data_IF_447085307272
#
_entry.id   IF_447085307272
#
_cell.length_a   1.000
_cell.length_b   1.000
_cell.length_c   1.000
_cell.angle_alpha   90.00
_cell.angle_beta   90.00
_cell.angle_gamma   90.00
#
_symmetry.space_group_name_H-M   'P 1'
#
loop_
_entity.id
_entity.type
_entity.pdbx_description
1 polymer ?
#
# COMPACT_ATOMS: atom_id res chain seq x y z
N UNK A 1 -13.49 6.02 -12.99
CA UNK A 1 -12.64 6.13 -11.40
C UNK A 1 -13.98 5.98 -10.35
N UNK A 2 -14.57 6.86 -10.51
CA UNK A 2 -16.05 6.53 -9.66
C UNK A 2 -16.77 5.45 -9.69
N UNK A 3 -17.04 4.53 -10.56
CA UNK A 3 -17.70 2.87 -10.11
C UNK A 3 -16.56 2.03 -9.57
N UNK A 4 -15.62 2.26 -9.55
CA UNK A 4 -14.62 1.79 -8.72
C UNK A 4 -14.36 1.85 -7.43
N UNK A 5 -14.27 3.25 -7.05
CA UNK A 5 -14.61 3.63 -5.72
C UNK A 5 -16.29 2.72 -5.18
N UNK A 6 -17.28 3.19 -5.48
CA UNK A 6 -18.69 2.29 -5.41
C UNK A 6 -18.14 0.94 -5.05
N UNK A 7 -17.50 0.36 -5.87
CA UNK A 7 -17.56 -0.87 -6.18
C UNK A 7 -16.76 -1.44 -4.94
N UNK A 8 -16.15 -0.67 -4.31
CA UNK A 8 -15.10 -0.91 -3.00
C UNK A 8 -15.70 -0.39 -1.52
N UNK A 9 -16.52 0.35 -1.80
CA UNK A 9 -17.63 0.59 -0.92
C UNK A 9 -18.85 -0.07 -0.58
N UNK A 10 -19.47 -0.70 -1.62
CA UNK A 10 -20.67 -1.30 -1.81
C UNK A 10 -20.27 -2.87 -0.87
N UNK A 11 -19.00 -3.08 -1.56
CA UNK A 11 -18.71 -4.90 -1.10
C UNK A 11 -18.27 -4.55 0.65
N UNK A 12 -17.96 -3.10 0.82
CA UNK A 12 -17.86 -3.17 2.21
C UNK A 12 -18.61 -3.33 3.27
N UNK A 13 -19.70 -2.39 2.94
CA UNK A 13 -21.25 -2.09 3.42
C UNK A 13 -21.80 -3.46 3.25
N UNK A 14 -21.54 -3.91 2.63
CA UNK A 14 -22.76 -5.70 2.30
C UNK A 14 -21.78 -6.63 2.97
N UNK A 15 -20.27 -6.80 3.11
CA UNK A 15 -19.99 -8.07 3.53
C UNK A 15 -18.54 -7.83 4.84
N UNK A 16 -18.48 -6.59 5.02
CA UNK A 16 -17.55 -5.65 6.13
C UNK A 16 -16.32 -5.94 5.85
N UNK A 17 -16.05 -6.34 4.70
CA UNK A 17 -14.62 -6.59 3.66
C UNK A 17 -15.35 -5.39 2.31
N UNK A 18 -13.77 -4.62 1.85
CA UNK A 18 -13.95 -4.31 0.73
C UNK A 18 -13.19 -4.88 -0.40
N UNK A 19 -13.38 -5.15 -1.50
CA UNK A 19 -12.87 -5.64 -2.76
C UNK A 19 -13.13 -5.37 -3.95
N UNK A 20 -12.34 -4.50 -4.82
CA UNK A 20 -12.19 -3.66 -5.60
C UNK A 20 -11.44 -4.55 -6.62
N UNK A 21 -11.43 -5.37 -7.83
CA UNK A 21 -10.42 -5.69 -8.98
C UNK A 21 -10.18 -4.34 -9.96
N UNK A 22 -9.01 -4.44 -9.90
CA UNK A 22 -8.45 -3.59 -10.94
C UNK A 22 -8.67 -2.13 -10.19
N UNK A 23 -8.16 -1.92 -8.90
CA UNK A 23 -8.50 -0.75 -8.23
C UNK A 23 -7.20 -0.06 -8.67
N UNK A 24 -6.07 -0.66 -8.57
CA UNK A 24 -4.64 -0.65 -9.56
C UNK A 24 -4.99 -0.82 -10.61
N UNK A 25 -4.10 0.33 -11.59
CA UNK A 25 -4.27 0.21 -13.40
C UNK A 25 -3.22 -1.16 -13.21
N UNK A 26 -3.37 -1.41 -14.37
CA UNK A 26 -1.99 -2.74 -14.45
C UNK A 26 -0.93 -2.01 -14.33
N UNK A 27 -0.58 -0.69 -15.38
CA UNK A 27 0.29 0.02 -15.34
C UNK A 27 0.97 0.10 -14.21
N UNK A 28 0.34 1.06 -12.64
CA UNK A 28 0.42 1.03 -11.82
C UNK A 28 0.91 -0.14 -11.15
N UNK A 29 0.32 -1.21 -10.82
CA UNK A 29 0.79 -2.11 -10.19
C UNK A 29 2.15 -2.96 -10.45
N UNK A 30 2.34 -3.09 -11.92
CA UNK A 30 3.61 -3.13 -12.54
C UNK A 30 4.72 -2.72 -12.41
N UNK A 31 4.25 -1.15 -12.23
CA UNK A 31 5.11 -0.27 -11.82
C UNK A 31 6.07 -0.29 -10.43
N UNK A 32 4.60 -0.57 -9.30
CA UNK A 32 4.70 -0.47 -8.36
C UNK A 32 5.91 -1.96 -7.78
N UNK A 33 5.31 -2.74 -8.19
CA UNK A 33 6.22 -4.34 -8.32
C UNK A 33 7.15 -3.79 -8.83
N UNK A 34 7.71 -3.35 -9.61
CA UNK A 34 9.36 -3.03 -10.49
C UNK A 34 9.98 -2.44 -9.08
N UNK A 35 9.77 -1.29 -8.76
CA UNK A 35 10.18 -0.32 -7.34
C UNK A 35 10.31 -1.19 -6.24
N UNK A 36 9.42 -1.87 -5.96
CA UNK A 36 9.56 -3.00 -4.43
C UNK A 36 10.58 -4.17 -4.69
N UNK A 37 10.94 -4.70 -6.28
CA UNK A 37 11.83 -5.29 -6.53
C UNK A 37 13.38 -5.00 -6.57
N UNK A 38 13.47 -3.66 -6.87
CA UNK A 38 15.00 -2.56 -6.82
C UNK A 38 14.73 -2.59 -5.38
N UNK A 39 13.84 -1.76 -4.56
CA UNK A 39 14.32 -1.94 -3.23
C UNK A 39 14.85 -3.31 -2.75
N UNK A 40 14.22 -4.16 -2.65
CA UNK A 40 14.56 -5.64 -2.14
C UNK A 40 16.00 -5.96 -2.84
N UNK A 41 16.09 -6.01 -3.93
CA UNK A 41 17.16 -5.82 -4.63
C UNK A 41 18.95 -4.88 -4.35
N UNK A 42 18.45 -3.97 -3.50
CA UNK A 42 19.06 -2.83 -2.89
C UNK A 42 19.44 -2.89 -1.63
N UNK A 43 18.87 -3.94 -0.73
CA UNK A 43 18.70 -4.17 0.61
C UNK A 43 18.37 -2.52 1.05
N UNK A 44 17.32 -1.83 0.61
CA UNK A 44 16.66 -1.25 1.14
C UNK A 44 15.71 -1.29 2.24
N UNK A 45 15.19 -2.81 1.99
CA UNK A 45 13.81 -3.32 2.88
C UNK A 45 14.35 -3.45 4.52
N UNK A 46 13.74 -2.94 5.47
CA UNK A 46 14.09 -3.16 6.75
C UNK A 46 13.06 -4.38 7.14
N UNK A 47 13.92 -5.11 8.15
CA UNK A 47 12.81 -6.44 8.68
C UNK A 47 11.93 -5.47 9.45
N UNK A 48 10.56 -6.08 9.51
CA UNK A 48 9.58 -5.53 9.91
C UNK A 48 9.44 -6.02 11.66
N UNK A 49 8.94 -4.84 12.73
CA UNK A 49 8.93 -4.82 13.83
C UNK A 49 7.55 -5.04 14.04
N UNK A 50 6.92 -5.92 15.55
CA UNK A 50 5.79 -5.35 16.17
C UNK A 50 5.95 -4.43 17.57
N UNK A 51 5.16 -4.35 17.90
CA UNK A 51 4.95 -3.16 18.85
C UNK A 51 4.42 -1.71 18.40
N UNK A 52 5.34 -0.75 19.69
CA UNK A 52 5.16 0.61 19.41
C UNK A 52 6.73 1.29 19.52
N UNK A 53 6.82 2.13 18.97
CA UNK A 53 7.93 3.14 19.22
C UNK A 53 8.79 3.23 20.50
N UNK A 54 8.19 2.89 21.66
CA UNK A 54 8.87 2.86 23.07
C UNK A 54 9.33 0.95 22.50
N UNK A 55 8.43 0.06 22.48
CA UNK A 55 8.98 -1.54 22.70
C UNK A 55 8.68 -1.91 21.42
N UNK A 56 9.57 -2.21 20.13
CA UNK A 56 9.70 -2.65 19.16
C UNK A 56 10.58 -4.26 19.52
N UNK A 57 9.26 -5.31 19.00
CA UNK A 57 9.82 -6.82 19.17
C UNK A 57 9.33 -7.33 17.78
N UNK A 58 11.21 -8.07 17.74
CA UNK A 58 11.44 -8.70 16.50
C UNK A 58 11.33 -9.98 16.58
N UNK A 59 10.38 -10.74 16.63
CA UNK A 59 10.08 -12.15 16.95
C UNK A 59 9.74 -12.26 15.48
N UNK A 60 10.52 -13.18 15.36
CA UNK A 60 10.39 -13.62 13.53
C UNK A 60 9.23 -14.58 13.17
N UNK A 61 8.67 -15.47 14.32
CA UNK A 61 8.01 -16.30 14.23
C UNK A 61 6.18 -15.40 14.33
N UNK A 62 6.23 -14.83 14.99
CA UNK A 62 4.77 -13.65 14.74
C UNK A 62 5.00 -13.33 13.47
N UNK A 63 6.34 -12.17 13.14
CA UNK A 63 6.32 -11.12 11.75
C UNK A 63 8.01 -11.38 11.41
N UNK A 64 7.48 -11.77 10.12
CA UNK A 64 9.48 -11.98 9.20
C UNK A 64 8.89 -11.54 7.94
N UNK A 65 8.41 -10.28 7.80
CA UNK A 65 8.15 -9.84 6.50
C UNK A 65 9.17 -8.66 6.46
N UNK A 66 9.78 -7.85 5.13
CA UNK A 66 10.62 -7.14 5.17
C UNK A 66 9.95 -6.18 4.60
N UNK A 67 9.62 -4.29 5.02
CA UNK A 67 9.18 -3.51 4.81
C UNK A 67 9.59 -2.01 4.20
N UNK A 68 9.19 -1.35 3.62
CA UNK A 68 9.65 0.01 3.30
C UNK A 68 8.52 1.02 3.31
N UNK A 69 8.48 1.88 4.47
CA UNK A 69 7.44 3.10 4.35
C UNK A 69 7.46 4.11 3.24
N UNK A 70 6.37 3.72 2.02
CA UNK A 70 6.58 4.76 1.37
C UNK A 70 6.22 6.18 1.59
N UNK A 71 6.95 6.99 1.41
CA UNK A 71 7.02 8.70 1.70
C UNK A 71 6.90 9.66 0.25
N UNK A 72 6.11 10.52 0.46
CA UNK A 72 6.33 11.69 -0.94
C UNK A 72 7.74 12.33 -1.14
N UNK A 73 8.36 12.10 0.29
CA UNK A 73 9.64 13.03 0.23
C UNK A 73 10.89 12.14 -0.73
N UNK A 74 10.55 10.61 -0.66
CA UNK A 74 10.90 9.87 -1.89
C UNK A 74 11.08 10.62 -2.98
N UNK A 75 10.31 11.37 -3.70
CA UNK A 75 9.92 11.89 -5.19
C UNK A 75 9.96 10.28 -6.07
N UNK A 76 9.69 9.58 -5.49
CA UNK A 76 9.07 8.39 -6.61
C UNK A 76 7.82 8.47 -7.17
N UNK A 77 7.78 8.82 -8.43
CA UNK A 77 6.86 9.22 -9.72
C UNK A 77 5.65 7.63 -9.54
N UNK A 78 6.13 6.34 -8.84
CA UNK A 78 5.36 5.60 -9.10
C UNK A 78 4.23 5.37 -7.55
N UNK A 79 4.88 5.97 -6.54
CA UNK A 79 4.32 5.76 -4.73
C UNK A 79 3.77 7.00 -5.10
N UNK A 80 3.56 8.45 -5.82
CA UNK A 80 3.11 9.24 -5.74
C UNK A 80 1.63 9.49 -6.58
N UNK A 81 1.54 8.44 -7.49
CA UNK A 81 0.65 7.98 -8.02
C UNK A 81 -0.43 7.70 -7.48
N UNK A 82 0.32 5.97 -7.29
CA UNK A 82 -0.59 5.31 -5.98
C UNK A 82 -1.23 6.38 -5.20
N UNK A 83 -0.29 7.40 -3.96
CA UNK A 83 -0.68 8.23 -2.91
C UNK A 83 -1.67 9.04 -4.08
N UNK A 84 -1.66 9.57 -5.05
CA UNK A 84 -2.85 10.54 -5.32
C UNK A 84 -4.32 9.79 -5.47
N UNK A 85 -3.82 8.07 -6.08
CA UNK A 85 -5.59 7.39 -6.56
C UNK A 85 -6.08 7.00 -4.95
N UNK A 86 -5.14 7.23 -3.78
CA UNK A 86 -5.56 6.88 -2.82
C UNK A 86 -6.47 8.48 -1.84
N UNK A 87 -5.63 9.27 -2.16
CA UNK A 87 -6.15 10.75 -2.00
C UNK A 87 -7.58 10.93 -2.19
N UNK A 88 -7.88 10.82 -3.94
CA UNK A 88 -9.27 10.97 -4.47
C UNK A 88 -10.02 10.29 -3.73
N UNK A 89 -9.66 8.80 -3.82
CA UNK A 89 -10.41 7.48 -3.18
C UNK A 89 -10.97 7.74 -1.74
N UNK A 90 -10.15 8.32 -0.91
CA UNK A 90 -10.47 9.44 0.68
C UNK A 90 -11.40 10.74 0.37
N UNK A 91 -11.02 11.42 -0.66
CA UNK A 91 -11.72 12.47 -1.21
C UNK A 91 -13.26 12.15 -1.45
N UNK A 92 -13.61 10.30 -2.55
CA UNK A 92 -14.61 11.27 -2.43
C UNK A 92 -15.30 10.37 -1.34
N UNK A 93 -14.65 9.38 -0.32
CA UNK A 93 -15.71 9.47 0.53
C UNK A 93 -16.32 10.35 1.45
N UNK A 94 -15.83 11.35 1.42
CA UNK A 94 -15.69 12.69 2.67
C UNK A 94 -16.87 13.90 1.56
#
# INVERSE_FOLDING_TARGET
>A
MQRIFDTLIDSFIADKVGIAEGFLTDLLAANLRDNISTLHSSNLLASAGIGNNKVVDQNSLIRNDKIYWLDRIHNNVHENLFFDLIHDFVKYLN
#
